data_IF_804540602566
#
_entry.id   IF_804540602566
#
_cell.length_a   1.000
_cell.length_b   1.000
_cell.length_c   1.000
_cell.angle_alpha   90.00
_cell.angle_beta   90.00
_cell.angle_gamma   90.00
#
_symmetry.space_group_name_H-M   'P 1'
#
loop_
_entity.id
_entity.type
_entity.pdbx_description
1 polymer ?
#
# COMPACT_ATOMS: atom_id res chain seq x y z
N UNK A 1 -34.80 14.55 6.95
CA UNK A 1 -34.39 13.88 6.27
C UNK A 1 -32.76 13.60 6.44
N UNK A 2 -32.40 12.28 6.48
CA UNK A 2 -31.05 11.87 6.80
C UNK A 2 -30.09 12.01 5.64
N UNK A 3 -28.83 12.76 6.32
CA UNK A 3 -28.08 12.74 5.36
C UNK A 3 -26.49 12.09 5.40
N UNK A 4 -26.22 11.54 4.30
CA UNK A 4 -25.21 10.05 4.28
C UNK A 4 -24.26 10.40 3.26
N UNK A 5 -23.09 9.96 3.85
CA UNK A 5 -21.77 10.20 3.17
C UNK A 5 -21.12 9.18 3.11
N UNK A 6 -20.87 8.67 1.64
CA UNK A 6 -19.67 7.39 1.18
C UNK A 6 -18.39 7.75 1.52
N UNK A 7 -17.90 7.31 2.78
CA UNK A 7 -16.83 7.33 3.47
C UNK A 7 -15.99 6.48 2.96
N UNK A 8 -14.62 7.12 1.79
CA UNK A 8 -13.49 5.84 1.79
C UNK A 8 -12.71 5.26 2.48
N UNK A 9 -12.69 4.09 3.17
CA UNK A 9 -11.39 4.23 3.80
C UNK A 9 -10.44 2.69 3.49
N UNK A 10 -9.37 2.79 3.87
CA UNK A 10 -8.21 2.31 3.09
C UNK A 10 -8.01 0.43 3.26
N UNK A 11 -8.43 -0.48 2.64
CA UNK A 11 -8.11 -1.38 2.77
C UNK A 11 -6.43 -1.98 2.87
N UNK A 12 -6.24 -2.34 4.05
CA UNK A 12 -4.68 -2.91 4.06
C UNK A 12 -4.60 -3.83 3.36
N UNK A 13 -5.34 -5.39 3.42
CA UNK A 13 -4.88 -6.33 2.93
C UNK A 13 -5.00 -6.64 1.08
N UNK A 14 -6.20 -5.52 0.96
CA UNK A 14 -6.02 -5.64 -0.48
C UNK A 14 -5.04 -4.30 -0.91
N UNK A 15 -4.50 -3.45 -0.88
CA UNK A 15 -3.33 -2.49 -0.70
C UNK A 15 -2.08 -3.28 -0.59
N UNK A 16 -1.82 -4.30 0.02
CA UNK A 16 -0.62 -4.98 0.13
C UNK A 16 -0.54 -5.76 -0.87
N UNK A 17 -1.56 -6.69 -0.97
CA UNK A 17 -1.66 -7.36 -2.14
C UNK A 17 -1.61 -6.94 -3.70
N UNK A 18 -2.36 -5.35 -3.91
CA UNK A 18 -1.87 -4.78 -4.84
C UNK A 18 -0.32 -4.15 -4.45
N UNK A 19 0.39 -3.67 -3.94
CA UNK A 19 1.77 -3.87 -3.94
C UNK A 19 2.66 -4.85 -4.09
N UNK A 20 2.23 -6.00 -3.81
CA UNK A 20 2.94 -7.04 -4.03
C UNK A 20 2.96 -7.57 -5.61
N UNK A 21 2.20 -7.28 -6.29
CA UNK A 21 1.62 -7.45 -7.34
C UNK A 21 1.98 -6.92 -8.59
N UNK A 22 2.08 -5.43 -8.37
CA UNK A 22 2.80 -4.25 -9.10
C UNK A 22 4.33 -4.88 -8.92
N UNK A 23 4.84 -5.54 -7.89
CA UNK A 23 6.29 -5.31 -7.40
C UNK A 23 6.65 -6.37 -8.69
N UNK A 24 5.87 -7.62 -8.22
CA UNK A 24 6.05 -8.48 -9.19
C UNK A 24 6.13 -8.71 -11.06
N UNK A 25 4.97 -7.30 -11.12
CA UNK A 25 5.26 -7.01 -12.60
C UNK A 25 6.26 -6.22 -13.16
N UNK A 26 6.66 -5.56 -12.04
CA UNK A 26 8.10 -4.53 -12.48
C UNK A 26 9.16 -5.44 -12.50
N UNK A 27 9.15 -6.66 -11.63
CA UNK A 27 10.68 -7.58 -11.39
C UNK A 27 11.45 -7.24 -9.82
N UNK A 28 10.91 -6.48 -9.38
CA UNK A 28 11.32 -5.87 -8.05
C UNK A 28 10.93 -6.77 -6.83
N UNK A 29 11.90 -6.74 -6.08
CA UNK A 29 12.47 -8.31 -5.21
C UNK A 29 12.07 -7.48 -3.75
N UNK A 30 11.44 -8.03 -2.80
CA UNK A 30 11.51 -7.61 -1.29
C UNK A 30 12.47 -7.30 -1.00
N UNK A 31 13.64 -7.76 -1.37
CA UNK A 31 15.38 -7.33 -0.68
C UNK A 31 15.67 -6.23 -1.64
N UNK A 32 15.48 -5.70 -2.61
CA UNK A 32 15.60 -4.82 -3.39
C UNK A 32 15.07 -3.32 -2.42
N UNK A 33 13.62 -3.52 -2.57
CA UNK A 33 13.08 -2.94 -1.60
C UNK A 33 13.57 -2.50 -0.32
N UNK A 34 14.07 -3.39 0.54
CA UNK A 34 14.08 -3.43 1.95
C UNK A 34 16.04 -2.50 1.89
N UNK A 35 16.64 -2.72 0.81
CA UNK A 35 17.70 -2.18 0.85
C UNK A 35 17.80 -0.55 0.31
N UNK A 36 16.93 -0.67 -0.18
CA UNK A 36 16.37 0.98 -1.11
C UNK A 36 15.69 1.86 0.19
N UNK A 37 14.80 1.39 0.76
CA UNK A 37 14.43 1.73 2.22
C UNK A 37 15.35 2.00 3.13
N UNK A 38 16.24 1.39 3.17
CA UNK A 38 17.09 0.97 4.78
C UNK A 38 16.82 0.30 5.93
N UNK A 39 15.84 -0.74 5.39
CA UNK A 39 15.07 -1.48 6.52
C UNK A 39 16.09 -2.70 7.19
N UNK A 40 16.02 -2.69 8.48
CA UNK A 40 17.07 -3.97 8.89
C UNK A 40 16.52 -5.27 8.50
N UNK A 41 15.02 -5.88 7.97
CA UNK A 41 14.86 -6.55 7.73
C UNK A 41 13.63 -6.76 6.78
N UNK A 42 14.10 -7.99 5.57
CA UNK A 42 13.22 -8.03 4.68
C UNK A 42 11.51 -8.26 5.04
N UNK A 43 11.13 -8.85 6.63
CA UNK A 43 10.24 -9.32 7.02
C UNK A 43 9.04 -7.44 6.71
N UNK A 44 9.45 -6.60 6.87
CA UNK A 44 9.07 -5.46 7.25
C UNK A 44 8.01 -5.41 5.90
N UNK A 45 8.74 -5.74 4.67
CA UNK A 45 8.17 -5.66 3.13
C UNK A 45 7.09 -6.70 3.10
N UNK A 46 7.10 -7.88 3.93
CA UNK A 46 6.35 -9.05 3.74
C UNK A 46 4.81 -8.31 4.94
N UNK A 47 5.32 -8.14 5.80
CA UNK A 47 4.19 -7.44 6.67
C UNK A 47 3.23 -6.28 5.74
N UNK A 48 4.22 -5.84 4.87
CA UNK A 48 2.59 -4.89 3.73
C UNK A 48 2.14 -5.80 3.21
N UNK A 49 2.65 -6.95 2.27
CA UNK A 49 1.73 -8.15 1.79
C UNK A 49 0.94 -8.70 2.42
N UNK A 50 0.74 -9.07 3.80
CA UNK A 50 -0.39 -9.45 4.65
C UNK A 50 -1.11 -8.34 5.12
N UNK A 51 -0.99 -7.22 5.14
CA UNK A 51 -1.86 -6.17 5.51
C UNK A 51 -1.71 -5.87 6.86
N UNK A 52 -0.51 -6.46 7.59
CA UNK A 52 -0.37 -6.49 9.03
C UNK A 52 -0.15 -4.96 9.20
N UNK A 53 0.56 -4.11 8.50
CA UNK A 53 0.97 -3.08 8.43
C UNK A 53 0.90 -2.31 7.26
N UNK A 54 1.12 -0.55 6.97
CA UNK A 54 0.79 0.23 6.12
C UNK A 54 2.62 0.46 5.83
N UNK A 55 2.74 0.67 4.56
CA UNK A 55 3.78 1.64 4.66
C UNK A 55 3.68 3.11 4.75
N UNK A 56 4.70 3.82 5.45
CA UNK A 56 4.76 5.28 6.01
C UNK A 56 4.28 6.20 4.46
N UNK A 57 4.22 7.09 4.52
CA UNK A 57 4.05 7.95 3.37
C UNK A 57 4.78 8.47 2.63
N UNK A 58 6.54 8.09 3.32
CA UNK A 58 7.69 8.53 2.49
C UNK A 58 8.17 7.10 2.01
N UNK A 59 7.51 6.03 2.45
CA UNK A 59 8.34 4.52 2.22
C UNK A 59 7.08 4.41 0.95
N UNK A 60 5.76 5.33 0.87
CA UNK A 60 5.65 5.24 -0.34
C UNK A 60 6.01 6.29 -1.70
N UNK A 61 6.23 7.08 -1.63
CA UNK A 61 6.81 7.94 -2.45
C UNK A 61 7.75 7.12 -3.37
N UNK A 62 8.63 6.62 -1.90
CA UNK A 62 9.90 6.17 -2.77
C UNK A 62 9.41 4.81 -3.39
N UNK A 63 8.64 3.74 -3.22
CA UNK A 63 7.45 2.67 -3.81
C UNK A 63 7.39 3.18 -5.34
N UNK A 64 6.65 4.29 -5.08
CA UNK A 64 6.08 5.12 -6.16
C UNK A 64 6.75 5.23 -7.46
N UNK A 65 7.82 5.84 -7.07
CA UNK A 65 9.26 6.15 -7.85
C UNK A 65 10.12 4.81 -8.27
N UNK A 66 10.29 3.58 -7.56
CA UNK A 66 10.98 2.45 -8.26
C UNK A 66 10.08 1.68 -9.05
N UNK A 67 8.70 1.65 -8.76
CA UNK A 67 7.92 1.16 -9.33
C UNK A 67 7.15 1.50 -10.71
N UNK A 68 7.54 2.87 -10.50
CA UNK A 68 6.89 3.87 -11.89
C UNK A 68 5.51 3.55 -11.89
N UNK A 69 4.88 4.52 -11.03
CA UNK A 69 3.06 4.35 -10.87
C UNK A 69 2.90 5.22 -9.56
N UNK A 70 1.81 6.14 -9.71
CA UNK A 70 1.43 6.63 -8.40
C UNK A 70 1.19 6.34 -7.27
N UNK A 71 1.54 6.97 -5.98
CA UNK A 71 0.58 6.68 -5.05
C UNK A 71 -0.84 5.90 -5.08
N UNK A 72 -1.54 6.66 -5.96
CA UNK A 72 -3.14 6.08 -5.88
C UNK A 72 -3.19 4.76 -6.38
N UNK A 73 -2.11 4.38 -7.08
CA UNK A 73 -2.16 3.27 -7.66
C UNK A 73 -1.68 1.95 -7.29
N UNK A 74 -0.59 2.52 -6.07
CA UNK A 74 -0.81 1.53 -4.56
C UNK A 74 -1.66 1.02 -3.79
N UNK A 75 -2.80 1.98 -3.70
CA UNK A 75 -4.08 1.86 -2.26
C UNK A 75 -4.86 1.57 -2.88
N UNK A 76 -5.82 0.72 -2.46
CA UNK A 76 -7.24 0.03 -2.24
C UNK A 76 -8.21 0.71 -1.03
N UNK A 77 -9.15 1.27 -1.88
CA UNK A 77 -10.20 1.82 -0.63
C UNK A 77 -11.56 0.93 -0.65
N UNK A 78 -12.41 0.54 0.41
CA UNK A 78 -13.32 0.56 0.49
C UNK A 78 -14.57 1.56 0.85
N UNK A 79 -15.74 1.42 0.47
CA UNK A 79 -16.44 2.45 1.17
C UNK A 79 -17.70 2.17 2.28
N UNK A 80 -17.32 3.14 2.66
CA UNK A 80 -18.48 2.85 4.46
C UNK A 80 -19.92 3.72 4.41
N UNK A 81 -20.73 3.16 4.42
CA UNK A 81 -21.87 4.62 4.77
C UNK A 81 -21.91 5.25 5.80
N UNK A 82 -22.07 6.33 6.06
CA UNK A 82 -22.06 7.06 7.21
C UNK A 82 -22.96 8.15 7.11
N UNK A 83 -24.27 8.23 8.24
CA UNK A 83 -24.88 9.03 8.90
C UNK A 83 -24.22 10.35 9.18
N UNK A 84 -25.07 11.79 8.77
CA UNK A 84 -24.30 12.80 8.70
C UNK A 84 -25.26 14.02 9.25
#
# INVERSE_FOLDING_TARGET
MKTTYQKPVLDLTATGAKIKSIMKLRGVSPRQVQIILNFPFVQTIYNWFSGKNMPSIDNLIVLSEILEVSINDLLVTNTIEIEI
#
